data_IF_034678039100
#
_entry.id   IF_034678039100
#
_cell.length_a   1.000
_cell.length_b   1.000
_cell.length_c   1.000
_cell.angle_alpha   90.00
_cell.angle_beta   90.00
_cell.angle_gamma   90.00
#
_symmetry.space_group_name_H-M   'P 1'
#
loop_
_entity.id
_entity.type
_entity.pdbx_description
1 polymer ?
#
# COMPACT_ATOMS: atom_id res chain seq x y z
N UNK A 1 -6.22 14.81 15.81
CA UNK A 1 -6.30 15.00 14.59
C UNK A 1 -6.69 14.89 13.87
N UNK A 2 -7.36 16.49 12.78
CA UNK A 2 -7.81 16.61 11.84
C UNK A 2 -7.92 15.59 10.78
N UNK A 3 -9.50 15.21 10.53
CA UNK A 3 -9.84 14.39 9.30
C UNK A 3 -9.01 15.02 7.98
N UNK A 4 -8.84 13.70 7.49
CA UNK A 4 -8.05 14.30 6.08
C UNK A 4 -9.37 14.48 5.01
N UNK A 5 -9.43 16.14 4.90
CA UNK A 5 -10.05 16.86 4.00
C UNK A 5 -10.43 15.77 2.36
N UNK A 6 -11.64 15.83 2.01
CA UNK A 6 -11.80 15.57 0.82
C UNK A 6 -10.99 16.16 -0.42
N UNK A 7 -10.18 15.81 -1.59
CA UNK A 7 -9.41 16.06 -2.12
C UNK A 7 -7.78 16.19 -1.83
N UNK A 8 -7.64 15.94 -1.07
CA UNK A 8 -6.47 15.54 -0.45
C UNK A 8 -5.31 14.84 -1.27
N UNK A 9 -4.19 15.29 -1.79
CA UNK A 9 -3.41 14.46 -2.42
C UNK A 9 -2.34 13.38 -2.01
N UNK A 10 -1.60 13.00 -3.11
CA UNK A 10 -0.47 11.80 -1.95
C UNK A 10 0.23 12.04 -1.22
N UNK A 11 0.94 13.55 -1.24
CA UNK A 11 1.73 14.17 -0.59
C UNK A 11 1.06 14.83 0.85
N UNK A 12 -0.03 14.96 0.78
CA UNK A 12 -1.20 15.41 2.33
C UNK A 12 -1.48 13.91 3.06
N UNK A 13 -1.63 12.86 2.27
CA UNK A 13 -1.70 11.33 2.83
C UNK A 13 -0.43 10.94 3.49
N UNK A 14 0.75 11.31 2.86
CA UNK A 14 1.94 10.61 3.26
C UNK A 14 2.31 12.09 4.68
N UNK A 15 1.83 12.50 4.33
CA UNK A 15 2.23 14.08 6.00
C UNK A 15 1.08 13.40 6.74
N UNK A 16 0.01 12.84 6.40
CA UNK A 16 -1.24 12.99 7.52
C UNK A 16 -0.49 11.40 8.33
N UNK A 17 0.22 10.43 7.60
CA UNK A 17 0.55 9.52 7.73
C UNK A 17 1.82 9.74 8.82
N UNK A 18 2.18 10.82 8.67
CA UNK A 18 3.65 10.98 9.63
C UNK A 18 3.30 11.14 10.88
N UNK A 19 2.37 12.33 10.96
CA UNK A 19 1.76 12.86 11.87
C UNK A 19 0.94 11.35 12.61
N UNK A 20 0.16 10.59 12.13
CA UNK A 20 -0.42 9.48 13.07
C UNK A 20 0.55 8.52 13.74
N UNK A 21 1.62 8.59 12.40
CA UNK A 21 2.66 7.97 13.62
C UNK A 21 3.07 8.01 14.59
N UNK A 22 3.81 9.36 14.50
CA UNK A 22 3.76 10.42 15.85
C UNK A 22 3.11 10.62 16.84
N UNK A 23 1.24 10.61 16.30
CA UNK A 23 0.62 10.46 17.93
C UNK A 23 0.62 9.12 18.31
N UNK A 24 0.54 7.79 17.58
CA UNK A 24 0.30 6.71 17.91
C UNK A 24 1.87 6.36 18.49
N UNK A 25 2.64 7.09 18.75
CA UNK A 25 3.87 6.27 19.47
C UNK A 25 4.99 5.67 18.24
N UNK A 26 4.26 5.50 17.01
CA UNK A 26 5.48 4.40 16.56
C UNK A 26 6.39 5.25 15.53
N UNK A 27 6.50 6.31 15.84
CA UNK A 27 7.56 7.17 15.36
C UNK A 27 9.28 6.46 15.18
N UNK A 28 9.39 5.69 16.29
CA UNK A 28 10.41 5.56 16.71
C UNK A 28 10.84 4.13 15.49
N UNK A 29 9.75 3.48 15.04
CA UNK A 29 9.63 2.00 14.46
C UNK A 29 10.58 2.36 12.92
N UNK A 30 11.52 1.16 13.10
CA UNK A 30 12.10 1.28 12.05
C UNK A 30 11.51 0.93 10.73
N UNK A 31 12.06 1.34 9.38
CA UNK A 31 11.87 0.58 8.03
C UNK A 31 11.37 -1.12 7.94
N UNK A 32 12.43 -1.40 8.44
CA UNK A 32 12.72 -2.75 8.50
C UNK A 32 11.11 -3.40 9.11
N UNK A 33 10.70 -2.62 10.42
CA UNK A 33 9.68 -3.09 11.16
C UNK A 33 8.49 -3.00 10.55
N UNK A 34 8.17 -1.56 9.92
CA UNK A 34 7.45 -0.99 8.78
C UNK A 34 6.98 -2.13 7.77
N UNK A 35 8.14 -2.83 6.68
CA UNK A 35 8.05 -3.52 5.47
C UNK A 35 7.60 -5.01 6.34
N UNK A 36 7.90 -5.19 7.53
CA UNK A 36 7.35 -6.79 8.52
C UNK A 36 6.06 -6.26 8.13
N UNK A 37 5.57 -5.58 9.10
CA UNK A 37 4.02 -5.11 9.13
C UNK A 37 2.80 -5.07 7.80
N UNK A 38 3.93 -4.30 6.99
CA UNK A 38 3.21 -4.28 5.36
C UNK A 38 3.17 -5.20 4.92
N UNK A 39 4.11 -6.92 5.27
CA UNK A 39 4.15 -8.30 4.71
C UNK A 39 2.51 -8.43 5.11
N UNK A 40 2.48 -8.39 6.51
CA UNK A 40 1.66 -8.66 7.45
C UNK A 40 -0.08 -9.08 6.45
N UNK A 41 -0.25 -6.89 6.22
CA UNK A 41 -1.46 -6.65 5.61
C UNK A 41 -1.57 -6.96 4.58
N UNK A 42 -0.39 -7.43 3.27
CA UNK A 42 -0.82 -8.07 2.09
C UNK A 42 -1.12 -9.66 2.22
N UNK A 43 -0.36 -10.57 3.68
CA UNK A 43 -1.07 -11.88 3.51
C UNK A 43 -2.45 -11.46 3.91
N UNK A 44 -3.17 -10.96 4.54
CA UNK A 44 -4.11 -10.51 4.61
C UNK A 44 -5.25 -10.49 3.92
N UNK A 45 -4.63 -8.96 2.88
CA UNK A 45 -5.19 -9.00 1.69
C UNK A 45 -5.51 -10.10 0.63
N UNK A 46 -4.65 -10.83 0.66
CA UNK A 46 -4.20 -12.00 -0.06
C UNK A 46 -5.82 -13.04 0.42
N UNK A 47 -6.17 -13.61 1.36
CA UNK A 47 -6.63 -14.01 2.41
C UNK A 47 -8.41 -13.60 2.07
N UNK A 48 -8.20 -12.11 1.77
CA UNK A 48 -9.28 -11.37 1.68
C UNK A 48 -10.02 -11.30 0.55
N UNK A 49 -9.07 -11.66 -0.39
CA UNK A 49 -9.56 -11.73 -2.10
C UNK A 49 -9.77 -13.49 -2.23
N UNK A 50 -8.88 -13.97 -1.79
CA UNK A 50 -9.12 -15.82 -1.90
C UNK A 50 -11.02 -15.95 -1.56
N UNK A 51 -10.99 -15.29 -0.18
CA UNK A 51 -12.31 -15.79 0.30
C UNK A 51 -13.65 -14.65 -0.79
N UNK A 52 -13.50 -13.44 -1.27
CA UNK A 52 -14.24 -12.84 -2.11
C UNK A 52 -14.28 -13.86 -3.46
N UNK A 53 -12.81 -14.45 -3.60
CA UNK A 53 -13.49 -15.32 -5.14
C UNK A 53 -13.39 -16.98 -4.96
N UNK A 54 -14.32 -16.95 -3.55
CA UNK A 54 -14.44 -18.62 -3.52
C UNK A 54 -13.57 -19.53 -3.27
N UNK A 55 -12.50 -19.33 -2.83
CA UNK A 55 -11.10 -19.71 -3.00
C UNK A 55 -11.10 -20.63 -1.87
N UNK A 56 -10.52 -21.51 -1.11
CA UNK A 56 -10.45 -22.29 -0.09
C UNK A 56 -9.31 -21.70 0.99
N UNK A 57 -9.41 -20.92 2.04
CA UNK A 57 -8.70 -20.57 2.96
C UNK A 57 -8.64 -21.27 4.04
N UNK A 58 -7.38 -21.38 4.66
CA UNK A 58 -7.34 -22.24 5.44
C UNK A 58 -7.44 -22.33 7.21
N UNK A 59 -8.08 -20.72 7.16
CA UNK A 59 -8.56 -19.64 8.45
C UNK A 59 -10.27 -19.38 7.67
N UNK A 60 -11.51 -19.85 8.37
CA UNK A 60 -12.52 -19.77 8.57
C UNK A 60 -12.76 -18.52 9.36
N UNK A 61 -11.69 -18.21 10.58
CA UNK A 61 -11.45 -16.52 10.95
C UNK A 61 -11.26 -15.55 10.00
N UNK A 62 -11.87 -14.51 10.24
CA UNK A 62 -11.73 -13.06 10.25
C UNK A 62 -10.86 -12.35 9.08
N UNK A 63 -10.87 -13.10 8.13
CA UNK A 63 -10.81 -12.05 7.10
C UNK A 63 -11.80 -10.70 6.49
N UNK A 64 -10.93 -9.47 6.97
CA UNK A 64 -11.36 -8.34 6.89
C UNK A 64 -11.57 -7.93 5.14
N UNK A 65 -12.82 -6.93 5.26
CA UNK A 65 -12.90 -6.12 4.01
C UNK A 65 -11.49 -5.97 3.20
N UNK A 66 -11.52 -6.33 2.09
CA UNK A 66 -10.33 -5.83 1.20
C UNK A 66 -10.19 -4.50 1.24
N UNK A 67 -10.92 -3.40 1.04
CA UNK A 67 -10.91 -1.55 1.27
C UNK A 67 -9.86 -1.77 2.36
N UNK A 68 -9.95 -2.61 3.73
CA UNK A 68 -9.32 -2.23 5.27
C UNK A 68 -7.68 -2.39 4.67
N UNK A 69 -7.62 -3.34 4.14
CA UNK A 69 -6.19 -4.13 3.68
C UNK A 69 -5.47 -3.28 2.77
N UNK A 70 -6.31 -2.99 1.88
CA UNK A 70 -5.83 -2.07 0.84
C UNK A 70 -5.50 -0.33 1.24
N UNK A 71 -6.21 -0.19 1.83
CA UNK A 71 -5.98 1.55 3.06
C UNK A 71 -5.02 0.98 4.18
N UNK A 72 -4.56 -0.39 5.11
CA UNK A 72 -3.44 -0.37 5.46
C UNK A 72 -2.28 -0.42 4.77
N UNK A 73 -2.28 -1.03 3.62
CA UNK A 73 -0.68 -0.96 2.52
C UNK A 73 -0.83 0.41 2.23
N UNK A 74 -1.37 1.10 2.30
CA UNK A 74 -1.00 2.74 1.85
C UNK A 74 -0.31 3.65 2.91
N UNK A 75 -0.78 3.29 4.14
CA UNK A 75 -0.70 3.74 5.46
C UNK A 75 0.95 3.49 5.59
N UNK A 76 1.39 2.15 5.20
CA UNK A 76 2.65 1.37 5.68
C UNK A 76 3.44 1.80 4.66
N UNK A 77 2.96 2.14 3.18
CA UNK A 77 3.71 1.87 2.22
C UNK A 77 4.28 4.14 2.38
N UNK A 78 3.19 4.66 3.17
CA UNK A 78 3.57 6.09 3.07
C UNK A 78 5.18 5.95 4.18
N UNK A 79 4.77 5.14 5.42
CA UNK A 79 5.42 4.97 6.58
C UNK A 79 6.71 4.82 6.19
N UNK A 80 7.31 3.63 4.86
CA UNK A 80 8.38 3.18 4.63
C UNK A 80 9.06 4.46 3.75
N UNK A 81 8.24 5.25 2.99
CA UNK A 81 8.62 6.14 2.63
C UNK A 81 9.00 7.49 2.78
N UNK A 82 8.23 7.75 4.28
CA UNK A 82 8.60 9.10 5.47
C UNK A 82 10.38 8.52 5.91
N UNK A 83 10.06 7.18 6.60
CA UNK A 83 11.46 6.87 6.85
C UNK A 83 12.75 6.99 6.00
N UNK A 84 12.39 7.25 4.72
CA UNK A 84 13.77 7.07 3.27
C UNK A 84 13.86 8.82 2.92
N UNK A 85 12.62 9.48 3.18
CA UNK A 85 12.40 10.91 3.06
C UNK A 85 12.26 10.93 1.33
N UNK A 86 11.32 9.74 0.77
CA UNK A 86 11.02 9.43 -0.76
C UNK A 86 9.44 10.12 -0.62
N UNK A 87 9.75 11.30 -1.59
CA UNK A 87 7.90 11.51 -2.01
C UNK A 87 7.33 10.82 -2.98
N UNK A 88 6.49 10.09 -2.43
CA UNK A 88 5.90 9.00 -3.46
C UNK A 88 5.15 9.37 -4.87
N UNK A 89 4.57 10.66 -4.67
CA UNK A 89 3.89 11.31 -5.87
C UNK A 89 5.17 11.65 -6.75
N UNK A 90 6.09 12.32 -6.65
CA UNK A 90 7.50 12.23 -7.42
C UNK A 90 8.03 10.95 -7.92
N UNK A 91 7.98 9.72 -6.84
CA UNK A 91 8.53 8.28 -7.47
C UNK A 91 7.54 8.38 -8.55
N UNK A 92 6.81 8.09 -8.42
CA UNK A 92 5.21 7.52 -9.06
C UNK A 92 5.32 7.85 -10.50
N UNK A 93 5.26 9.48 -10.12
CA UNK A 93 5.19 10.25 -12.40
C UNK A 93 6.61 10.16 -12.43
N UNK A 94 7.62 10.06 -11.94
CA UNK A 94 8.86 9.61 -12.19
C UNK A 94 9.34 8.12 -13.25
N UNK A 95 8.36 6.95 -12.38
CA UNK A 95 8.25 5.48 -12.71
C UNK A 95 7.58 5.91 -13.98
N UNK A 96 6.25 6.57 -14.10
CA UNK A 96 5.33 6.19 -15.07
C UNK A 96 5.78 6.69 -16.36
N UNK A 97 6.70 7.80 -16.68
CA UNK A 97 7.29 8.62 -17.39
C UNK A 97 8.31 7.62 -18.02
N UNK A 98 8.84 6.85 -17.24
CA UNK A 98 9.60 5.35 -17.86
C UNK A 98 8.75 4.16 -18.67
N UNK A 99 7.97 4.41 -17.70
CA UNK A 99 6.69 2.88 -18.33
C UNK A 99 6.34 3.32 -20.09
N UNK A 100 5.99 4.71 -19.88
CA UNK A 100 5.28 5.05 -21.29
C UNK A 100 6.22 4.90 -22.60
N UNK A 101 7.31 5.45 -21.78
CA UNK A 101 8.64 5.10 -22.79
C UNK A 101 9.30 3.71 -23.32
N UNK A 102 8.29 2.79 -22.18
CA UNK A 102 8.69 1.33 -22.56
C UNK A 102 7.42 1.03 -23.43
N UNK A 103 8.25 0.83 -24.94
CA UNK A 103 6.59 -0.05 -26.09
C UNK A 103 6.58 -1.48 -25.33
N UNK A 104 5.58 -1.71 -25.07
CA UNK A 104 5.28 -3.07 -24.30
C UNK A 104 4.88 -3.67 -25.69
N UNK A 105 5.99 -4.82 -26.61
CA UNK A 105 5.56 -6.18 -27.44
C UNK A 105 4.27 -6.43 -26.42
N UNK A 106 3.41 -6.86 -26.73
CA UNK A 106 2.31 -7.40 -26.56
C UNK A 106 2.82 -9.04 -26.29
N UNK A 107 2.90 -9.66 -26.06
CA UNK A 107 3.33 -11.26 -26.04
C UNK A 107 2.57 -11.80 -26.93
N UNK A 108 2.52 -12.48 -28.04
CA UNK A 108 1.05 -13.04 -28.68
C UNK A 108 0.64 -13.91 -27.54
N UNK A 109 -0.85 -14.28 -28.17
CA UNK A 109 -1.65 -14.69 -27.01
C UNK A 109 -1.29 -16.30 -27.37
N UNK A 110 -1.58 -16.93 -26.67
CA UNK A 110 -0.88 -18.75 -27.01
C UNK A 110 -1.98 -19.28 -27.73
N UNK A 111 -1.71 -19.79 -28.59
CA UNK A 111 -2.31 -20.42 -30.03
C UNK A 111 -3.30 -21.27 -29.39
N UNK A 112 -4.30 -21.33 -29.73
CA UNK A 112 -5.45 -22.49 -29.26
C UNK A 112 -5.03 -23.78 -29.46
#
# INVERSE_FOLDING_TARGET
MEELRRGATLADIQRYVAELETQRGFADQTAVQKCLLMGEEMGELFKAVRKREGLPIDCEAGALPIADELADLIIYLCAVANRYGVDLEEAFRAKERVNMARNWMVAPAPAS
#
